data_IF_820937203428
#
_entry.id   IF_820937203428
#
_cell.length_a   1.000
_cell.length_b   1.000
_cell.length_c   1.000
_cell.angle_alpha   90.00
_cell.angle_beta   90.00
_cell.angle_gamma   90.00
#
_symmetry.space_group_name_H-M   'P 1'
#
loop_
_entity.id
_entity.type
_entity.pdbx_description
1 polymer ?
#
# COMPACT_ATOMS: atom_id res chain seq x y z
N UNK A 1 17.26 -24.75 -12.15
CA UNK A 1 16.15 -24.88 -13.18
C UNK A 1 15.16 -26.42 -13.11
N UNK A 2 15.84 -27.19 -13.45
CA UNK A 2 15.28 -29.01 -13.28
C UNK A 2 15.12 -28.94 -11.72
N UNK A 3 16.06 -28.79 -10.97
CA UNK A 3 15.92 -29.34 -9.90
C UNK A 3 14.64 -28.41 -8.93
N UNK A 4 15.28 -27.25 -8.73
CA UNK A 4 13.77 -26.41 -8.55
C UNK A 4 12.71 -26.41 -8.77
N UNK A 5 12.21 -27.32 -10.30
CA UNK A 5 10.81 -27.42 -10.35
C UNK A 5 10.42 -28.74 -9.75
N UNK A 6 11.18 -29.31 -9.19
CA UNK A 6 11.34 -30.74 -8.83
C UNK A 6 10.79 -30.57 -7.19
N UNK A 7 11.58 -29.90 -6.75
CA UNK A 7 11.63 -29.55 -5.02
C UNK A 7 11.30 -28.14 -4.70
N UNK A 8 10.37 -27.18 -5.05
CA UNK A 8 9.69 -25.76 -4.71
C UNK A 8 7.83 -26.71 -5.06
N UNK A 9 7.09 -25.54 -4.40
CA UNK A 9 6.00 -25.60 -5.02
C UNK A 9 5.72 -24.77 -6.00
N UNK A 10 4.39 -24.84 -6.70
CA UNK A 10 4.07 -23.92 -7.90
C UNK A 10 4.48 -22.47 -7.90
N UNK A 11 4.22 -21.79 -6.76
CA UNK A 11 4.44 -20.71 -6.48
C UNK A 11 6.39 -20.24 -6.13
N UNK A 12 6.47 -20.94 -5.33
CA UNK A 12 7.99 -20.70 -5.20
C UNK A 12 9.07 -21.00 -6.51
N UNK A 13 8.38 -22.07 -7.64
CA UNK A 13 9.20 -22.41 -8.51
C UNK A 13 8.85 -20.66 -9.82
N UNK A 14 7.93 -20.01 -9.31
CA UNK A 14 7.36 -18.92 -10.57
C UNK A 14 8.70 -18.14 -9.54
N UNK A 15 8.48 -18.01 -8.76
CA UNK A 15 9.64 -16.59 -8.38
C UNK A 15 10.99 -17.04 -8.58
N UNK A 16 11.69 -18.18 -8.41
CA UNK A 16 12.88 -19.04 -9.42
C UNK A 16 12.79 -18.38 -10.59
N UNK A 17 11.97 -18.59 -11.12
CA UNK A 17 11.62 -18.11 -12.81
C UNK A 17 11.84 -16.61 -12.66
N UNK A 18 11.67 -15.57 -12.16
CA UNK A 18 11.59 -14.60 -12.26
C UNK A 18 13.09 -13.74 -12.67
N UNK A 19 14.58 -13.85 -12.44
CA UNK A 19 15.69 -13.41 -12.57
C UNK A 19 16.16 -14.69 -14.02
N UNK A 20 15.69 -15.60 -14.20
CA UNK A 20 15.87 -16.57 -15.15
C UNK A 20 15.35 -16.29 -16.45
N UNK A 21 14.37 -15.89 -16.33
CA UNK A 21 13.72 -14.91 -17.95
C UNK A 21 14.07 -13.75 -17.88
N UNK A 22 14.58 -12.52 -17.27
CA UNK A 22 15.09 -11.51 -17.52
C UNK A 22 16.38 -11.66 -18.18
N UNK A 23 17.38 -12.74 -17.41
CA UNK A 23 18.55 -13.04 -18.07
C UNK A 23 18.40 -13.29 -19.31
N UNK A 24 17.59 -14.65 -19.36
CA UNK A 24 17.76 -15.40 -21.06
C UNK A 24 17.32 -14.45 -21.73
N UNK A 25 16.07 -13.59 -21.89
CA UNK A 25 15.99 -12.79 -23.28
C UNK A 25 16.96 -11.60 -23.16
N UNK A 26 17.51 -10.71 -22.05
CA UNK A 26 18.82 -9.74 -22.41
C UNK A 26 20.19 -10.64 -22.96
N UNK A 27 20.13 -11.94 -22.45
CA UNK A 27 21.48 -12.44 -23.06
C UNK A 27 21.21 -13.34 -24.69
N UNK A 28 19.80 -13.39 -25.01
CA UNK A 28 19.57 -14.30 -26.30
C UNK A 28 18.87 -12.61 -27.22
N UNK A 29 18.97 -11.48 -27.18
CA UNK A 29 18.55 -10.58 -27.60
C UNK A 29 19.23 -9.37 -27.39
N UNK A 30 20.73 -9.36 -28.22
CA UNK A 30 22.00 -8.69 -27.24
C UNK A 30 21.44 -6.82 -28.00
N UNK A 31 20.86 -6.89 -29.12
CA UNK A 31 20.19 -5.80 -29.37
C UNK A 31 19.01 -5.01 -28.31
N UNK A 32 18.79 -5.73 -27.21
CA UNK A 32 17.33 -5.04 -26.14
C UNK A 32 18.01 -4.24 -25.57
N UNK A 33 18.30 -2.82 -25.26
CA UNK A 33 18.77 -2.15 -24.05
C UNK A 33 18.86 -1.89 -23.00
N UNK A 34 17.06 -2.22 -22.98
CA UNK A 34 16.79 -2.28 -21.16
C UNK A 34 15.88 -3.22 -21.62
N UNK A 35 15.43 -4.09 -20.59
CA UNK A 35 14.42 -5.04 -20.26
C UNK A 35 13.59 -4.77 -18.52
N UNK A 36 12.42 -4.67 -18.99
CA UNK A 36 11.44 -4.22 -17.18
C UNK A 36 10.33 -5.28 -17.21
N UNK A 37 10.04 -6.06 -16.34
CA UNK A 37 9.76 -7.16 -15.44
C UNK A 37 8.43 -6.32 -15.00
N UNK A 38 7.43 -6.67 -14.93
CA UNK A 38 5.90 -6.01 -14.16
C UNK A 38 5.56 -7.17 -13.70
N UNK A 39 4.91 -7.33 -12.32
CA UNK A 39 3.76 -8.67 -12.10
C UNK A 39 2.90 -7.89 -12.80
N UNK A 40 1.99 -9.60 -12.65
CA UNK A 40 0.62 -9.27 -13.65
C UNK A 40 -0.52 -8.56 -12.99
N UNK A 41 -0.29 -8.39 -11.59
CA UNK A 41 -1.68 -7.66 -10.74
C UNK A 41 -1.52 -6.22 -10.49
N UNK A 42 -0.16 -5.28 -11.22
CA UNK A 42 -0.19 -3.94 -11.67
C UNK A 42 -1.38 -3.62 -12.83
N UNK A 43 -1.86 -2.19 -12.26
CA UNK A 43 -2.54 -1.24 -13.03
C UNK A 43 -2.07 0.16 -12.87
N UNK A 44 -1.91 0.55 -14.15
CA UNK A 44 -1.15 1.79 -14.65
C UNK A 44 -2.89 2.74 -14.95
N UNK A 45 -2.49 3.93 -14.35
CA UNK A 45 -3.18 4.93 -14.21
C UNK A 45 -2.59 6.39 -15.14
N UNK A 46 -1.23 6.31 -15.50
CA UNK A 46 -0.51 7.51 -15.90
C UNK A 46 0.78 6.80 -16.83
N UNK A 47 1.33 7.85 -17.72
CA UNK A 47 2.26 7.23 -18.39
C UNK A 47 3.74 6.70 -17.31
N UNK A 48 4.21 5.58 -17.56
CA UNK A 48 5.13 5.25 -16.84
C UNK A 48 6.71 5.54 -17.25
N UNK A 49 6.62 6.84 -18.29
CA UNK A 49 7.78 6.85 -18.44
C UNK A 49 8.85 7.90 -17.55
N UNK A 50 8.07 8.70 -16.28
CA UNK A 50 8.89 8.88 -15.36
C UNK A 50 9.90 7.95 -15.13
N UNK A 51 9.73 6.45 -14.41
CA UNK A 51 10.07 5.74 -14.34
C UNK A 51 11.89 5.36 -15.34
N UNK A 52 11.44 5.23 -16.41
CA UNK A 52 12.25 5.18 -17.49
C UNK A 52 13.25 6.10 -17.23
N UNK A 53 12.82 7.46 -17.32
CA UNK A 53 13.65 8.64 -16.88
C UNK A 53 14.82 8.64 -15.60
N UNK A 54 14.57 7.62 -14.44
CA UNK A 54 14.86 7.41 -13.14
C UNK A 54 16.12 6.70 -13.70
N UNK A 55 15.90 5.12 -14.40
CA UNK A 55 16.76 4.16 -14.65
C UNK A 55 17.67 4.98 -16.06
N UNK A 56 17.31 6.02 -16.32
CA UNK A 56 18.32 6.37 -18.04
C UNK A 56 19.88 6.87 -17.53
N UNK A 57 20.13 6.81 -16.72
CA UNK A 57 21.54 7.22 -15.68
C UNK A 57 21.73 6.10 -15.07
N UNK A 58 21.43 4.50 -15.11
CA UNK A 58 21.14 3.63 -14.40
C UNK A 58 21.38 2.32 -14.66
N UNK A 59 21.88 1.08 -14.10
CA UNK A 59 21.97 -0.39 -14.93
C UNK A 59 20.63 -0.81 -14.41
N UNK A 60 20.11 -0.90 -13.53
CA UNK A 60 19.32 -1.58 -12.42
C UNK A 60 18.16 -0.28 -11.55
N UNK A 61 17.39 -0.88 -12.13
CA UNK A 61 16.22 0.08 -11.34
C UNK A 61 14.93 -1.18 -10.06
N UNK A 62 15.05 -0.66 -8.97
CA UNK A 62 14.50 -1.27 -8.00
C UNK A 62 13.21 -0.04 -7.33
N UNK A 63 12.10 -0.95 -6.82
CA UNK A 63 11.37 0.14 -5.85
C UNK A 63 11.00 -0.90 -5.00
N UNK A 64 10.71 0.33 -3.48
CA UNK A 64 10.56 -0.26 -2.17
C UNK A 64 9.42 -0.08 -2.10
N UNK A 65 8.82 -0.80 -1.12
CA UNK A 65 7.07 -1.20 -0.62
C UNK A 65 7.32 0.00 -0.30
N UNK A 66 8.32 1.22 0.87
CA UNK A 66 7.91 1.78 1.72
C UNK A 66 6.40 1.66 2.26
N UNK A 67 6.69 0.59 3.50
CA UNK A 67 5.84 0.47 4.41
C UNK A 67 5.39 1.65 4.93
N UNK A 68 4.03 1.78 5.20
CA UNK A 68 3.21 2.21 6.08
C UNK A 68 3.67 2.49 7.92
N UNK A 69 4.01 3.53 8.52
CA UNK A 69 4.47 2.77 9.79
C UNK A 69 3.40 1.89 10.73
N UNK A 70 2.38 1.78 10.33
CA UNK A 70 1.64 0.87 10.72
C UNK A 70 1.90 -1.01 10.21
N UNK A 71 2.51 -1.11 9.04
CA UNK A 71 2.94 -1.96 8.35
C UNK A 71 4.77 -2.24 8.10
N UNK A 72 4.84 -1.98 9.35
CA UNK A 72 6.38 -1.49 9.17
C UNK A 72 7.23 -2.67 9.50
N UNK A 73 6.20 -3.60 10.32
CA UNK A 73 6.83 -4.74 10.65
C UNK A 73 7.30 -5.97 9.69
N UNK A 74 6.74 -5.68 8.46
CA UNK A 74 6.28 -6.54 7.45
C UNK A 74 8.06 -6.26 6.44
N UNK A 75 8.50 -5.38 6.77
CA UNK A 75 9.88 -5.61 6.38
C UNK A 75 11.03 -6.39 6.51
N UNK A 76 10.85 -7.35 6.87
CA UNK A 76 11.18 -8.41 7.93
C UNK A 76 11.24 -9.27 6.05
N UNK A 77 10.18 -9.04 5.22
CA UNK A 77 9.90 -10.00 4.13
C UNK A 77 10.50 -9.68 2.81
N UNK A 78 11.16 -7.94 3.16
CA UNK A 78 11.83 -7.74 1.82
C UNK A 78 11.45 -5.67 1.82
N UNK A 79 12.80 -5.16 1.74
CA UNK A 79 12.69 -3.71 1.86
C UNK A 79 12.14 -3.49 0.05
N UNK A 80 12.32 -3.53 -0.72
CA UNK A 80 11.97 -3.98 -2.13
C UNK A 80 11.46 -4.87 -2.48
N UNK A 81 10.35 -4.47 -3.37
CA UNK A 81 9.55 -5.78 -4.03
C UNK A 81 9.85 -5.70 -5.64
N UNK A 82 9.46 -6.85 -5.83
CA UNK A 82 10.33 -7.65 -7.18
C UNK A 82 8.55 -7.27 -8.61
N UNK A 83 7.74 -6.53 -7.91
CA UNK A 83 6.59 -5.68 -8.94
C UNK A 83 7.36 -5.07 -9.87
N UNK A 84 8.10 -4.39 -9.42
CA UNK A 84 8.53 -3.51 -10.91
C UNK A 84 9.70 -3.64 -10.92
N UNK A 85 10.87 -4.32 -12.23
CA UNK A 85 12.12 -4.06 -12.21
C UNK A 85 12.70 -3.59 -13.54
N UNK A 86 14.27 -3.20 -13.61
CA UNK A 86 14.41 -2.61 -14.77
C UNK A 86 15.55 -2.99 -14.70
N UNK A 87 16.16 -4.04 -15.83
CA UNK A 87 17.37 -4.25 -15.83
C UNK A 87 17.94 -3.67 -17.76
N UNK A 88 19.60 -3.08 -17.48
CA UNK A 88 19.74 -2.83 -18.57
C UNK A 88 21.20 -3.72 -18.97
N UNK A 89 20.93 -3.94 -20.69
CA UNK A 89 22.09 -5.02 -21.10
C UNK A 89 23.33 -4.47 -21.12
N UNK A 90 23.53 -4.18 -19.67
CA UNK A 90 25.01 -3.89 -19.75
C UNK A 90 26.06 -5.00 -18.97
N UNK A 91 27.13 -4.80 -18.39
CA UNK A 91 27.93 -5.28 -17.45
C UNK A 91 27.04 -5.29 -16.23
N UNK A 92 26.50 -4.25 -15.76
CA UNK A 92 25.90 -4.06 -14.43
C UNK A 92 24.84 -5.11 -13.89
N UNK A 93 23.97 -4.62 -15.19
CA UNK A 93 23.34 -4.99 -14.95
C UNK A 93 22.84 -6.85 -15.12
N UNK A 94 23.67 -7.34 -16.41
CA UNK A 94 23.42 -8.69 -16.34
C UNK A 94 24.52 -9.45 -14.95
N UNK A 95 25.67 -9.00 -14.38
CA UNK A 95 26.18 -8.69 -13.12
C UNK A 95 24.79 -9.44 -12.16
N UNK A 96 24.16 -8.46 -11.99
CA UNK A 96 23.09 -8.65 -10.88
C UNK A 96 21.89 -9.43 -11.39
N UNK A 97 21.82 -9.63 -12.45
CA UNK A 97 20.64 -11.05 -12.61
C UNK A 97 21.19 -12.05 -12.36
N UNK A 98 22.73 -12.46 -12.84
CA UNK A 98 23.20 -13.55 -12.99
C UNK A 98 23.75 -13.97 -11.28
N UNK A 99 23.88 -13.48 -10.69
CA UNK A 99 24.08 -12.97 -8.78
C UNK A 99 22.65 -13.42 -8.19
N UNK A 100 21.61 -12.55 -8.94
CA UNK A 100 20.13 -13.03 -8.09
C UNK A 100 19.51 -14.54 -8.58
N UNK A 101 19.93 -14.80 -10.06
CA UNK A 101 19.17 -16.06 -10.13
C UNK A 101 19.91 -17.07 -9.92
N UNK A 102 20.91 -16.91 -9.24
CA UNK A 102 21.80 -18.25 -9.26
C UNK A 102 21.31 -18.09 -7.51
N UNK A 103 21.32 -17.28 -6.37
CA UNK A 103 20.55 -17.05 -5.31
C UNK A 103 19.14 -18.19 -5.42
N UNK A 104 18.37 -17.08 -6.09
CA UNK A 104 16.95 -17.89 -6.47
C UNK A 104 17.31 -19.52 -6.67
N UNK A 105 18.53 -20.01 -7.40
CA UNK A 105 18.63 -21.17 -7.94
C UNK A 105 18.77 -22.37 -6.77
N UNK A 106 19.43 -21.52 -5.83
CA UNK A 106 20.06 -22.31 -4.41
C UNK A 106 19.20 -22.19 -3.59
N UNK A 107 18.22 -21.21 -3.21
CA UNK A 107 17.36 -21.45 -2.49
C UNK A 107 16.16 -20.38 -2.56
N UNK A 108 14.80 -19.89 -2.66
CA UNK A 108 13.87 -19.34 -3.30
C UNK A 108 12.69 -20.02 -2.37
N UNK A 109 11.86 -19.69 -1.04
CA UNK A 109 11.01 -20.56 -0.18
C UNK A 109 9.78 -19.40 0.33
N UNK A 110 8.97 -19.54 -0.02
CA UNK A 110 7.68 -19.02 1.13
C UNK A 110 8.04 -19.00 2.50
N UNK A 111 9.08 -18.85 2.75
CA UNK A 111 8.96 -18.88 4.13
C UNK A 111 10.46 -17.85 4.85
N UNK A 112 10.17 -17.24 6.01
CA UNK A 112 11.64 -16.69 5.88
C UNK A 112 12.51 -17.54 7.03
N UNK A 113 13.90 -17.50 6.31
CA UNK A 113 15.19 -18.43 6.74
C UNK A 113 15.99 -17.53 6.50
N UNK A 114 17.17 -17.24 7.44
CA UNK A 114 18.55 -16.68 7.62
C UNK A 114 18.50 -15.68 6.85
N UNK A 115 17.61 -14.58 6.66
CA UNK A 115 17.66 -13.53 5.98
C UNK A 115 17.17 -13.54 4.37
N UNK A 116 16.62 -14.56 4.33
CA UNK A 116 15.62 -14.88 2.98
C UNK A 116 14.38 -15.63 2.77
N UNK A 117 13.64 -14.98 1.94
CA UNK A 117 12.56 -14.98 1.57
C UNK A 117 12.16 -15.04 -0.12
N UNK A 118 11.65 -15.62 -0.36
CA UNK A 118 11.30 -15.76 -1.88
C UNK A 118 12.20 -15.49 -2.46
N UNK A 119 12.16 -14.67 -3.83
CA UNK A 119 13.23 -13.83 -4.80
C UNK A 119 13.46 -12.50 -4.22
N UNK A 120 12.33 -12.00 -3.51
CA UNK A 120 12.31 -10.44 -3.23
C UNK A 120 13.33 -9.94 -2.03
N UNK A 121 13.45 -10.87 -1.21
CA UNK A 121 14.14 -10.58 0.06
C UNK A 121 15.85 -9.99 -0.52
N UNK A 122 16.37 -10.95 -1.64
CA UNK A 122 17.85 -11.06 -1.92
C UNK A 122 18.08 -9.34 -3.14
N UNK A 123 16.94 -8.49 -3.01
CA UNK A 123 17.02 -7.13 -3.68
C UNK A 123 17.51 -6.54 -2.44
N UNK A 124 17.42 -6.89 -1.39
CA UNK A 124 18.03 -5.79 0.15
C UNK A 124 19.43 -5.39 -0.41
N UNK A 125 19.99 -6.63 -1.07
CA UNK A 125 21.55 -6.75 -1.18
C UNK A 125 22.18 -6.03 -2.44
N UNK A 126 21.33 -5.50 -2.92
CA UNK A 126 21.07 -4.82 -4.64
C UNK A 126 22.43 -3.42 -4.80
N UNK A 127 21.86 -2.57 -3.97
CA UNK A 127 22.24 -1.45 -3.86
C UNK A 127 23.54 -1.68 -3.15
N UNK A 128 24.18 -2.63 -2.43
CA UNK A 128 25.06 -2.75 -1.59
C UNK A 128 26.10 -3.96 -2.25
N UNK A 129 25.74 -4.16 -3.33
CA UNK A 129 26.97 -5.07 -4.36
C UNK A 129 26.77 -4.77 -5.70
N UNK A 130 26.05 -4.06 -6.29
CA UNK A 130 26.31 -3.42 -7.40
C UNK A 130 26.21 -2.04 -7.94
N UNK A 131 26.85 -1.45 -8.83
CA UNK A 131 26.75 -0.30 -9.02
C UNK A 131 25.72 -0.03 -9.81
N UNK A 132 25.37 1.09 -9.52
CA UNK A 132 24.40 2.29 -10.99
C UNK A 132 22.89 1.46 -10.57
N UNK A 133 22.87 1.24 -9.72
CA UNK A 133 21.02 0.67 -8.69
C UNK A 133 20.68 2.03 -8.42
N UNK A 134 19.50 2.06 -9.21
CA UNK A 134 18.64 3.27 -9.18
C UNK A 134 17.65 3.05 -8.10
N UNK A 135 16.94 3.36 -6.86
CA UNK A 135 16.10 3.05 -6.20
C UNK A 135 14.69 4.13 -6.59
N UNK A 136 13.37 3.61 -6.93
CA UNK A 136 12.38 4.49 -7.76
C UNK A 136 11.87 5.48 -6.61
N UNK A 137 12.28 6.74 -6.79
CA UNK A 137 11.75 7.84 -5.78
C UNK A 137 10.27 8.23 -6.26
N UNK A 138 10.07 8.37 -7.47
CA UNK A 138 8.54 8.63 -7.96
C UNK A 138 7.54 7.78 -7.17
N UNK A 139 6.96 9.12 -5.95
CA UNK A 139 6.27 8.43 -5.10
C UNK A 139 4.76 7.58 -6.11
N UNK A 140 4.24 8.08 -7.45
CA UNK A 140 3.05 7.56 -8.23
C UNK A 140 3.54 6.10 -8.52
N UNK A 141 4.43 5.44 -8.22
CA UNK A 141 4.71 4.15 -8.74
C UNK A 141 4.76 3.35 -7.44
N UNK A 142 4.76 1.83 -7.74
CA UNK A 142 4.59 0.88 -6.37
C UNK A 142 3.92 1.44 -4.90
N UNK A 143 2.68 2.00 -5.36
CA UNK A 143 1.44 1.98 -4.30
C UNK A 143 0.74 0.87 -4.55
N UNK A 144 0.60 0.31 -3.35
CA UNK A 144 -0.48 -0.64 -2.57
C UNK A 144 -0.46 -0.93 -1.33
N UNK A 145 -1.42 -1.87 -1.04
CA UNK A 145 -2.27 -2.32 0.46
C UNK A 145 -1.21 -1.83 1.30
N UNK A 146 -0.16 -1.94 0.95
CA UNK A 146 1.52 -2.33 2.09
C UNK A 146 1.67 -0.77 2.43
N UNK A 147 1.45 0.17 1.17
CA UNK A 147 1.81 1.73 1.96
C UNK A 147 0.76 2.47 1.75
N UNK A 148 -0.35 2.68 0.78
CA UNK A 148 -1.25 3.30 0.55
C UNK A 148 -1.86 4.41 1.28
N UNK A 149 -1.97 3.76 2.90
CA UNK A 149 -2.84 4.43 3.64
C UNK A 149 -2.18 5.54 4.13
N UNK A 150 -0.78 6.06 4.27
CA UNK A 150 0.08 7.12 4.32
C UNK A 150 0.08 8.27 3.40
N UNK A 151 -0.77 7.80 2.37
CA UNK A 151 -0.77 8.66 1.10
C UNK A 151 -2.33 9.65 0.80
N UNK A 152 -2.57 10.79 0.40
CA UNK A 152 -3.29 11.46 0.20
C UNK A 152 -3.36 10.63 -1.33
N UNK A 153 -4.53 10.43 -1.56
CA UNK A 153 -5.18 10.32 -3.09
C UNK A 153 -6.28 11.10 -3.36
N UNK A 154 -6.31 11.88 -4.39
CA UNK A 154 -7.35 13.04 -5.23
C UNK A 154 -7.30 12.72 -6.93
N UNK A 155 -8.09 13.61 -7.26
CA UNK A 155 -8.55 14.00 -8.73
C UNK A 155 -8.03 15.21 -8.81
N UNK A 156 -7.13 15.72 -9.54
CA UNK A 156 -6.44 16.85 -9.66
C UNK A 156 -7.65 17.73 -10.57
N UNK A 157 -7.28 19.24 -11.20
CA UNK A 157 -8.05 20.06 -11.92
C UNK A 157 -7.94 19.18 -12.94
N UNK A 158 -7.31 18.76 -13.85
CA UNK A 158 -6.99 18.12 -15.35
C UNK A 158 -8.02 16.77 -15.36
N UNK A 159 -8.12 16.14 -14.41
CA UNK A 159 -8.85 14.94 -14.34
C UNK A 159 -7.99 13.85 -14.01
N UNK A 160 -6.57 14.12 -13.65
CA UNK A 160 -5.55 13.03 -13.62
C UNK A 160 -5.18 12.73 -11.78
N UNK A 161 -5.55 11.08 -11.63
CA UNK A 161 -5.72 10.53 -10.55
C UNK A 161 -4.64 10.87 -10.05
N UNK A 162 -4.22 11.28 -8.63
CA UNK A 162 -2.85 11.31 -8.00
C UNK A 162 -2.52 10.63 -6.77
N UNK A 163 -1.80 10.45 -6.28
CA UNK A 163 -0.78 10.02 -4.96
C UNK A 163 -0.15 11.33 -4.22
N UNK A 164 0.15 11.90 -3.03
CA UNK A 164 0.35 12.91 -2.78
C UNK A 164 1.30 13.76 -3.94
N UNK A 165 -0.52 14.76 -4.55
CA UNK A 165 0.20 15.61 -5.76
C UNK A 165 0.82 14.99 -6.69
N UNK A 166 1.40 14.03 -6.59
CA UNK A 166 1.85 12.99 -7.96
C UNK A 166 0.99 12.65 -8.55
N UNK A 167 1.15 12.40 -9.95
CA UNK A 167 0.36 11.65 -10.99
C UNK A 167 0.56 10.12 -10.68
N UNK A 168 -0.11 9.26 -10.26
CA UNK A 168 -0.81 8.13 -9.62
C UNK A 168 0.16 7.52 -11.14
N UNK A 169 0.79 6.69 -10.96
CA UNK A 169 1.85 5.98 -12.52
C UNK A 169 1.42 4.27 -12.57
N UNK A 170 1.53 3.54 -11.13
CA UNK A 170 0.38 2.13 -11.20
C UNK A 170 0.06 2.13 -9.70
N UNK A 171 -0.54 1.30 -9.14
CA UNK A 171 -1.17 0.45 -8.10
C UNK A 171 -0.90 -1.10 -8.38
N UNK A 172 -0.73 -1.67 -7.20
CA UNK A 172 0.02 -3.35 -7.30
C UNK A 172 -1.34 -3.23 -6.80
N UNK A 173 -2.24 -4.52 -6.83
CA UNK A 173 -3.33 -4.99 -6.44
C UNK A 173 -3.13 -6.31 -5.75
N UNK A 174 -2.19 -6.20 -4.81
CA UNK A 174 -1.58 -7.02 -3.47
C UNK A 174 -2.58 -7.65 -2.96
N UNK A 175 -3.14 -9.07 -2.89
CA UNK A 175 -3.70 -9.81 -2.37
C UNK A 175 -5.50 -9.70 -2.81
N UNK A 176 -5.98 -8.80 -3.27
CA UNK A 176 -7.13 -9.21 -3.94
C UNK A 176 -7.72 -10.48 -4.53
N UNK A 177 -8.80 -10.33 -4.31
CA UNK A 177 -9.85 -11.54 -4.67
C UNK A 177 -10.81 -11.21 -5.57
N UNK A 178 -11.37 -12.72 -6.57
CA UNK A 178 -11.97 -12.08 -7.38
C UNK A 178 -13.29 -13.22 -6.55
N UNK A 179 -14.34 -13.29 -6.46
CA UNK A 179 -15.35 -14.56 -6.14
C UNK A 179 -16.16 -15.24 -7.05
N UNK A 180 -16.66 -13.57 -7.95
CA UNK A 180 -17.10 -13.61 -9.57
C UNK A 180 -16.69 -12.24 -10.06
N UNK A 181 -16.88 -12.08 -11.47
CA UNK A 181 -16.91 -11.31 -12.09
C UNK A 181 -17.49 -9.90 -11.20
N UNK A 182 -18.63 -10.06 -10.87
CA UNK A 182 -19.20 -8.88 -9.96
C UNK A 182 -18.87 -9.00 -8.19
N UNK A 183 -18.45 -9.72 -8.11
CA UNK A 183 -17.85 -9.37 -6.50
C UNK A 183 -16.32 -9.43 -6.68
N UNK A 184 -15.52 -8.04 -6.11
CA UNK A 184 -14.30 -7.99 -5.94
C UNK A 184 -13.90 -7.97 -4.44
N UNK A 185 -12.94 -8.25 -3.44
CA UNK A 185 -12.38 -8.38 -2.45
C UNK A 185 -11.08 -7.19 -2.59
N UNK A 186 -10.87 -6.16 -2.10
CA UNK A 186 -9.73 -5.49 -2.10
C UNK A 186 -8.93 -5.87 -1.72
N UNK A 187 -8.69 -6.50 -0.71
CA UNK A 187 -7.83 -8.03 0.16
C UNK A 187 -8.32 -8.60 1.17
N UNK A 188 -7.89 -9.83 0.80
CA UNK A 188 -7.93 -10.93 1.74
C UNK A 188 -7.59 -10.44 3.37
N UNK A 189 -6.92 -9.50 3.33
CA UNK A 189 -6.31 -9.14 5.02
C UNK A 189 -6.90 -7.81 5.24
N UNK A 190 -8.24 -7.81 4.91
CA UNK A 190 -9.16 -6.34 5.63
C UNK A 190 -10.00 -7.30 7.22
N UNK A 191 -9.52 -6.42 8.19
CA UNK A 191 -9.34 -4.65 8.20
C UNK A 191 -8.12 -4.63 8.35
N UNK A 192 -7.06 -5.69 8.87
CA UNK A 192 -5.53 -5.29 8.83
C UNK A 192 -5.06 -4.42 7.83
N UNK A 193 -5.15 -4.45 6.98
CA UNK A 193 -4.92 -3.50 5.22
C UNK A 193 -6.24 -2.85 5.58
N UNK A 194 -6.30 -1.39 5.93
CA UNK A 194 -6.51 -0.46 5.94
C UNK A 194 -7.19 0.65 4.45
N UNK A 195 -8.28 0.64 4.40
CA UNK A 195 -8.38 1.56 3.09
C UNK A 195 -9.59 3.04 3.48
N UNK A 196 -9.11 3.97 2.70
CA UNK A 196 -10.16 4.92 2.60
C UNK A 196 -11.29 4.43 1.97
N UNK A 197 -12.17 5.91 1.79
CA UNK A 197 -13.31 5.99 0.48
C UNK A 197 -12.37 6.32 -1.16
N UNK A 198 -11.83 7.13 -0.72
CA UNK A 198 -10.90 7.71 -2.01
C UNK A 198 -9.92 6.68 -2.77
N UNK A 199 -9.35 5.95 -1.62
CA UNK A 199 -8.22 4.60 -2.45
C UNK A 199 -9.44 2.91 -2.81
N UNK A 200 -10.33 3.63 -2.55
CA UNK A 200 -11.32 2.15 -3.39
C UNK A 200 -12.26 2.90 -4.39
N UNK A 201 -12.15 4.27 -4.59
CA UNK A 201 -12.95 4.67 -5.58
C UNK A 201 -11.67 5.39 -6.88
N UNK A 202 -10.40 5.82 -6.29
CA UNK A 202 -9.99 6.11 -7.29
C UNK A 202 -8.57 5.08 -7.80
N UNK A 203 -8.32 3.89 -6.81
CA UNK A 203 -7.51 2.80 -7.46
C UNK A 203 -8.81 1.28 -7.47
N UNK A 204 -9.51 1.16 -6.73
CA UNK A 204 -10.43 -0.47 -6.76
C UNK A 204 -11.35 -0.57 -7.88
N UNK A 205 -12.05 0.43 -8.08
CA UNK A 205 -13.00 1.07 -8.46
C UNK A 205 -13.03 0.63 -10.10
N UNK A 206 -11.98 1.29 -10.70
CA UNK A 206 -11.41 1.47 -12.07
C UNK A 206 -10.97 -0.26 -12.53
N UNK A 207 -9.94 -0.70 -11.77
CA UNK A 207 -9.82 -2.11 -11.85
C UNK A 207 -10.56 -2.83 -11.57
N UNK A 208 -11.57 -3.23 -10.95
CA UNK A 208 -12.67 -3.95 -10.85
C UNK A 208 -13.69 -3.64 -11.75
N UNK A 209 -13.55 -2.70 -12.19
CA UNK A 209 -14.20 -2.28 -13.67
C UNK A 209 -14.25 -2.62 -15.23
N UNK A 210 -12.55 -2.58 -15.20
CA UNK A 210 -11.34 -3.12 -16.58
C UNK A 210 -11.31 -4.79 -16.14
N UNK A 211 -11.37 -5.55 -14.66
CA UNK A 211 -11.67 -7.34 -14.72
C UNK A 211 -12.85 -7.14 -15.12
N UNK A 212 -14.33 -6.63 -15.14
CA UNK A 212 -16.01 -7.52 -14.75
C UNK A 212 -15.76 -7.17 -16.77
N UNK A 213 -14.92 -6.18 -17.23
CA UNK A 213 -15.42 -5.87 -19.20
C UNK A 213 -14.38 -7.44 -19.27
N UNK A 214 -13.43 -7.85 -19.05
CA UNK A 214 -12.39 -8.30 -19.25
C UNK A 214 -12.84 -9.83 -19.66
N UNK A 215 -13.82 -9.69 -18.25
CA UNK A 215 -14.30 -10.99 -17.95
C UNK A 215 -15.64 -11.79 -18.99
N UNK A 216 -16.05 -10.44 -19.21
CA UNK A 216 -17.50 -10.64 -20.40
C UNK A 216 -16.80 -10.69 -21.15
N UNK A 217 -15.51 -10.24 -22.30
CA UNK A 217 -15.19 -10.62 -23.17
C UNK A 217 -14.47 -11.87 -23.39
N UNK A 218 -14.13 -12.34 -22.04
CA UNK A 218 -13.59 -13.95 -21.98
C UNK A 218 -14.97 -14.64 -22.09
N UNK A 219 -16.18 -14.36 -21.79
CA UNK A 219 -17.33 -15.22 -21.84
C UNK A 219 -18.14 -15.08 -22.98
N UNK A 220 -17.92 -14.03 -23.96
CA UNK A 220 -18.27 -14.24 -25.65
C UNK A 220 -17.34 -15.02 -26.53
N UNK A 221 -16.37 -15.15 -25.83
CA UNK A 221 -15.63 -15.77 -26.76
C UNK A 221 -14.94 -17.25 -26.19
N UNK A 222 -16.45 -17.89 -25.09
CA UNK A 222 -16.60 -18.94 -24.70
C UNK A 222 -15.45 -19.75 -24.11
N UNK A 223 -14.78 -18.57 -23.10
CA UNK A 223 -13.83 -19.03 -22.20
C UNK A 223 -14.81 -19.14 -20.79
N UNK A 224 -15.41 -19.89 -20.11
CA UNK A 224 -16.08 -19.74 -18.96
C UNK A 224 -15.71 -20.37 -17.64
N UNK A 225 -14.34 -21.08 -17.79
CA UNK A 225 -13.65 -21.55 -16.74
C UNK A 225 -13.06 -20.79 -16.09
N UNK A 226 -12.72 -19.67 -16.00
CA UNK A 226 -11.64 -18.75 -15.51
C UNK A 226 -11.09 -19.17 -14.22
N UNK A 227 -9.60 -19.49 -14.33
CA UNK A 227 -8.98 -19.74 -12.88
C UNK A 227 -8.93 -18.06 -12.10
N UNK A 228 -8.77 -18.64 -10.55
CA UNK A 228 -8.53 -17.44 -9.96
C UNK A 228 -9.53 -17.02 -9.14
N UNK A 229 -10.80 -17.40 -9.10
CA UNK A 229 -11.60 -17.56 -8.80
C UNK A 229 -11.93 -18.09 -7.02
N UNK A 230 -12.65 -17.41 -6.18
CA UNK A 230 -11.86 -17.66 -4.92
C UNK A 230 -13.04 -17.40 -4.10
N UNK A 231 -13.83 -18.56 -2.84
CA UNK A 231 -14.50 -17.98 -2.18
C UNK A 231 -13.75 -18.08 -0.98
N UNK A 232 -14.40 -16.42 -0.23
CA UNK A 232 -13.98 -15.85 0.52
C UNK A 232 -14.45 -14.99 1.69
N UNK A 233 -14.56 -15.42 3.23
CA UNK A 233 -14.92 -14.44 3.85
C UNK A 233 -15.27 -13.41 3.64
N UNK A 234 -16.54 -12.85 3.24
CA UNK A 234 -16.83 -11.46 2.64
C UNK A 234 -16.65 -10.41 3.94
N UNK A 235 -15.87 -10.10 4.30
CA UNK A 235 -15.72 -8.55 5.12
C UNK A 235 -15.48 -7.25 4.35
N UNK A 236 -14.94 -7.30 3.50
CA UNK A 236 -15.19 -6.16 2.47
C UNK A 236 -15.46 -6.22 1.15
N UNK A 237 -16.28 -5.82 0.26
CA UNK A 237 -16.07 -6.61 -1.19
C UNK A 237 -16.90 -4.75 -1.96
N UNK A 238 -16.40 -5.07 -3.10
CA UNK A 238 -17.19 -4.32 -3.90
C UNK A 238 -18.09 -4.94 -4.95
N UNK A 239 -19.21 -5.31 -5.04
CA UNK A 239 -20.22 -5.30 -5.89
C UNK A 239 -20.74 -4.45 -6.92
N UNK A 240 -20.70 -5.46 -8.00
CA UNK A 240 -21.31 -4.68 -9.32
C UNK A 240 -22.67 -4.88 -9.09
N UNK A 241 -23.65 -3.82 -9.79
CA UNK A 241 -25.09 -3.07 -9.70
C UNK A 241 -25.30 -4.14 -10.42
N UNK A 242 -25.39 -5.40 -11.27
CA UNK A 242 -25.99 -5.74 -11.87
C UNK A 242 -26.26 -7.38 -10.87
N UNK A 243 -25.54 -7.27 -9.73
CA UNK A 243 -25.82 -8.25 -8.91
C UNK A 243 -26.49 -7.99 -7.85
N UNK A 244 -26.72 -6.39 -7.48
CA UNK A 244 -27.34 -6.42 -6.13
C UNK A 244 -28.42 -6.92 -5.35
N UNK A 245 -29.72 -6.82 -6.57
CA UNK A 245 -31.05 -7.61 -5.84
C UNK A 245 -30.93 -8.45 -5.10
N UNK A 246 -29.67 -9.57 -5.58
CA UNK A 246 -29.18 -11.34 -5.41
C UNK A 246 -28.40 -11.24 -4.28
N UNK A 247 -27.61 -10.13 -4.07
CA UNK A 247 -26.68 -10.32 -2.48
C UNK A 247 -27.74 -10.52 -1.48
N UNK A 248 -28.00 -11.38 -0.84
CA UNK A 248 -28.48 -11.95 0.47
C UNK A 248 -27.27 -11.89 1.42
N UNK A 249 -27.11 -11.81 2.70
CA UNK A 249 -26.15 -11.79 3.28
C UNK A 249 -27.45 -11.82 4.89
N UNK A 250 -26.26 -12.60 5.53
CA UNK A 250 -26.64 -12.39 7.46
C UNK A 250 -25.71 -11.40 8.06
N UNK A 251 -25.06 -10.60 7.75
CA UNK A 251 -24.04 -9.70 8.40
C UNK A 251 -24.85 -8.33 7.82
N UNK A 252 -24.31 -7.63 9.03
CA UNK A 252 -24.80 -6.41 8.63
C UNK A 252 -23.43 -5.18 8.10
N UNK A 253 -23.45 -5.21 6.94
CA UNK A 253 -22.59 -3.96 5.94
C UNK A 253 -23.26 -2.84 6.05
N UNK A 254 -22.27 -1.56 6.22
CA UNK A 254 -22.43 -0.29 5.33
C UNK A 254 -22.05 0.03 4.50
N UNK A 255 -22.65 -0.23 3.43
CA UNK A 255 -23.23 0.10 2.06
C UNK A 255 -22.90 1.93 1.92
N UNK A 256 -21.67 1.75 1.17
CA UNK A 256 -21.08 2.79 0.29
C UNK A 256 -21.11 2.62 -1.18
N UNK A 257 -21.87 3.98 -1.96
CA UNK A 257 -21.78 4.20 -3.24
C UNK A 257 -20.38 4.65 -3.52
N UNK A 258 -20.25 3.91 -4.64
CA UNK A 258 -18.18 4.11 -4.99
C UNK A 258 -18.51 5.22 -6.78
N UNK A 259 -19.64 4.28 -7.32
CA UNK A 259 -20.05 4.77 -8.54
C UNK A 259 -21.26 4.44 -9.12
N UNK A 260 -21.58 4.57 -10.35
CA UNK A 260 -23.27 3.82 -10.17
C UNK A 260 -23.23 2.96 -10.84
N UNK A 261 -22.27 1.64 -11.01
CA UNK A 261 -21.94 0.42 -11.15
C UNK A 261 -21.68 -0.34 -10.10
N UNK A 262 -20.66 0.22 -9.08
CA UNK A 262 -20.18 0.01 -8.36
C UNK A 262 -20.84 0.60 -6.80
N UNK A 263 -20.81 -0.65 -5.72
CA UNK A 263 -21.02 -0.42 -4.77
C UNK A 263 -19.77 -1.18 -3.72
N UNK A 264 -19.80 -0.35 -2.26
CA UNK A 264 -18.82 -1.15 -1.51
C UNK A 264 -19.57 -1.30 -0.22
N UNK A 265 -19.32 -2.66 0.16
CA UNK A 265 -19.86 -3.71 1.26
C UNK A 265 -19.12 -3.78 2.40
N UNK A 266 -18.86 -3.17 3.61
CA UNK A 266 -17.97 -3.45 4.37
C UNK A 266 -18.62 -3.49 5.66
N UNK A 267 -18.41 -4.49 6.63
CA UNK A 267 -18.55 -4.92 7.90
C UNK A 267 -17.95 -4.17 9.15
N UNK A 268 -16.75 -3.37 8.66
CA UNK A 268 -15.53 -2.74 9.77
C UNK A 268 -15.51 -0.98 9.06
N UNK A 269 -15.48 -0.28 9.60
CA UNK A 269 -15.32 1.06 9.31
C UNK A 269 -13.97 1.34 8.70
N UNK A 270 -14.42 2.25 7.44
CA UNK A 270 -12.98 2.54 6.78
C UNK A 270 -12.36 3.73 7.22
N UNK A 271 -10.99 3.97 7.22
CA UNK A 271 -10.06 4.59 7.82
C UNK A 271 -10.71 6.24 7.06
N UNK A 272 -10.74 6.98 8.03
CA UNK A 272 -11.20 8.53 7.09
C UNK A 272 -9.73 9.04 6.68
N UNK A 273 -9.75 9.81 5.31
CA UNK A 273 -8.69 10.73 4.73
C UNK A 273 -8.33 12.18 5.34
N UNK A 274 -7.21 12.17 5.03
CA UNK A 274 -6.75 13.39 5.98
C UNK A 274 -7.49 14.98 6.04
N UNK A 275 -8.44 15.01 4.62
CA UNK A 275 -9.66 16.05 5.04
C UNK A 275 -10.58 16.28 6.05
N UNK A 276 -10.92 14.64 6.41
CA UNK A 276 -12.02 14.35 7.29
C UNK A 276 -11.56 14.35 8.33
N UNK A 277 -10.13 14.12 9.29
CA UNK A 277 -9.53 14.02 10.12
C UNK A 277 -9.33 15.73 10.93
N UNK A 278 -8.79 16.26 9.70
CA UNK A 278 -8.76 17.96 9.81
C UNK A 278 -10.50 18.74 9.95
N UNK A 279 -10.98 18.07 9.54
CA UNK A 279 -12.60 18.90 9.90
C UNK A 279 -12.69 18.02 11.22
N UNK A 280 -12.20 16.55 11.69
CA UNK A 280 -12.63 16.54 13.30
C UNK A 280 -11.51 17.36 14.15
N UNK A 281 -10.46 17.71 13.71
CA UNK A 281 -10.01 18.57 14.55
C UNK A 281 -10.39 19.72 14.80
N UNK A 282 -10.73 20.43 13.81
CA UNK A 282 -11.42 21.37 13.98
C UNK A 282 -12.79 21.70 14.31
N UNK A 283 -13.75 20.77 14.07
CA UNK A 283 -14.65 20.29 15.55
C UNK A 283 -14.68 20.06 16.76
N UNK A 284 -13.19 19.41 16.98
CA UNK A 284 -13.04 18.87 18.18
C UNK A 284 -11.97 20.44 19.28
N UNK A 285 -11.41 21.38 18.22
CA UNK A 285 -11.16 22.64 18.58
C UNK A 285 -12.75 23.89 18.90
N UNK A 286 -13.20 23.88 18.22
CA UNK A 286 -14.28 24.46 18.59
C UNK A 286 -15.28 24.06 19.76
N UNK A 287 -15.37 22.42 20.21
CA UNK A 287 -16.26 21.84 21.14
C UNK A 287 -15.56 22.24 22.36
N UNK A 288 -14.16 22.15 22.30
CA UNK A 288 -12.90 22.82 23.42
C UNK A 288 -13.00 24.55 23.76
N UNK A 289 -13.47 25.20 22.88
CA UNK A 289 -13.51 26.19 22.87
C UNK A 289 -14.50 26.71 23.44
N UNK A 290 -15.62 26.34 23.37
CA UNK A 290 -17.33 26.13 24.04
C UNK A 290 -17.32 25.32 25.10
N UNK A 291 -16.15 24.87 25.96
CA UNK A 291 -15.64 23.95 26.88
C UNK A 291 -17.03 22.67 27.25
N UNK A 292 -16.65 22.68 25.84
CA UNK A 292 -17.77 21.09 25.93
C UNK A 292 -16.42 20.03 25.80
N UNK A 293 -15.90 19.47 26.95
CA UNK A 293 -14.45 19.16 26.93
C UNK A 293 -15.07 17.45 26.65
N UNK A 294 -16.01 16.80 27.11
CA UNK A 294 -16.53 15.92 26.74
C UNK A 294 -16.25 14.84 25.27
N UNK A 295 -16.94 16.41 24.38
CA UNK A 295 -17.26 16.35 23.07
C UNK A 295 -15.90 16.24 22.11
N UNK A 296 -15.25 17.32 22.70
CA UNK A 296 -14.01 17.24 22.28
C UNK A 296 -13.16 16.00 22.23
N UNK A 297 -13.00 15.33 23.69
CA UNK A 297 -12.18 14.54 23.75
C UNK A 297 -12.52 13.48 23.03
N UNK A 298 -14.10 13.12 22.90
CA UNK A 298 -14.76 11.91 21.86
C UNK A 298 -14.12 11.87 20.51
N UNK A 299 -14.10 13.21 20.29
CA UNK A 299 -13.75 13.29 18.54
C UNK A 299 -12.40 13.03 18.24
N UNK A 300 -11.53 13.52 19.32
CA UNK A 300 -9.88 13.36 19.07
C UNK A 300 -9.65 11.91 19.39
N UNK A 301 -10.07 10.96 20.36
CA UNK A 301 -10.16 9.69 20.80
C UNK A 301 -10.85 9.15 19.53
N UNK A 302 -11.74 9.24 18.67
CA UNK A 302 -12.41 9.07 17.66
C UNK A 302 -11.05 9.11 16.04
N UNK A 303 -10.24 10.31 16.39
CA UNK A 303 -8.85 10.53 15.62
C UNK A 303 -8.10 9.34 15.74
N UNK A 304 -7.92 9.26 17.26
CA UNK A 304 -6.94 8.85 17.55
C UNK A 304 -7.05 7.12 17.22
N UNK A 305 -8.59 6.53 17.45
CA UNK A 305 -8.61 5.38 16.98
C UNK A 305 -8.78 4.36 15.99
N UNK A 306 -8.52 5.79 14.78
CA UNK A 306 -8.39 5.13 13.44
C UNK A 306 -6.79 5.49 13.27
N UNK A 307 -6.24 6.98 13.21
CA UNK A 307 -4.61 7.20 13.09
C UNK A 307 -3.79 7.45 14.41
N UNK A 308 -3.30 6.36 14.86
CA UNK A 308 -3.08 6.28 16.14
C UNK A 308 -1.99 7.08 16.72
N UNK A 309 -1.44 7.63 15.70
CA UNK A 309 0.17 7.67 15.49
C UNK A 309 -0.34 9.89 15.26
N UNK A 310 -1.20 10.15 14.87
CA UNK A 310 -1.32 11.55 14.89
C UNK A 310 -1.30 12.38 15.66
N UNK A 311 -0.05 13.41 15.31
CA UNK A 311 0.45 14.08 16.37
C UNK A 311 0.03 15.25 17.00
N UNK A 312 -1.56 16.14 16.10
CA UNK A 312 -1.89 16.78 16.30
C UNK A 312 -2.81 16.42 17.41
N UNK A 313 -3.86 15.40 17.26
CA UNK A 313 -4.76 14.70 18.27
C UNK A 313 -4.04 14.51 19.40
N UNK A 314 -2.58 13.80 19.38
CA UNK A 314 -2.32 13.39 20.66
C UNK A 314 -1.97 15.09 21.28
N UNK A 315 -1.40 16.28 20.69
CA UNK A 315 -1.13 17.02 20.80
C UNK A 315 -2.69 17.76 21.70
N UNK A 316 -3.35 17.85 21.35
CA UNK A 316 -4.37 18.13 21.89
C UNK A 316 -5.60 17.07 23.02
N UNK A 317 -5.37 16.33 22.80
CA UNK A 317 -5.78 14.76 23.75
C UNK A 317 -4.99 15.60 25.32
N UNK A 318 -3.53 15.77 24.94
CA UNK A 318 -2.61 16.01 25.66
C UNK A 318 -2.75 17.23 27.18
N UNK A 319 -3.32 18.32 25.95
CA UNK A 319 -3.64 19.47 25.95
C UNK A 319 -4.66 19.39 27.60
N UNK A 320 -5.25 18.84 27.05
CA UNK A 320 -7.18 18.46 27.23
C UNK A 320 -6.89 17.80 28.91
N UNK A 321 -6.47 16.80 28.74
CA UNK A 321 -6.27 15.89 30.07
C UNK A 321 -5.13 16.46 31.06
N UNK A 322 -4.20 17.44 30.74
CA UNK A 322 -3.40 18.28 31.50
C UNK A 322 -4.32 19.16 32.19
N UNK A 323 -5.37 19.92 31.45
CA UNK A 323 -6.16 20.89 32.40
C UNK A 323 -7.37 20.53 32.91
N UNK A 324 -7.29 19.11 33.06
CA UNK A 324 -8.70 18.50 33.98
C UNK A 324 -8.05 17.78 35.11
N UNK A 325 -6.89 18.12 35.34
CA UNK A 325 -6.15 17.42 36.31
C UNK A 325 -5.06 16.17 36.13
N UNK A 326 -5.60 15.58 34.66
CA UNK A 326 -5.26 14.08 34.42
C UNK A 326 -3.37 14.51 34.55
N UNK A 327 -2.51 15.14 34.95
CA UNK A 327 -1.13 15.02 34.48
C UNK A 327 -0.52 13.81 33.51
N UNK A 328 -0.96 12.77 34.49
CA UNK A 328 -0.12 11.64 34.28
C UNK A 328 -0.53 11.44 32.59
N UNK A 329 -1.93 11.42 31.90
CA UNK A 329 -1.78 10.90 30.90
C UNK A 329 -1.83 12.13 29.89
N UNK A 330 -1.97 13.32 30.52
CA UNK A 330 -1.73 14.46 29.47
C UNK A 330 -0.02 14.40 29.09
N UNK A 331 0.98 14.41 29.96
CA UNK A 331 2.05 13.50 29.97
C UNK A 331 2.42 12.67 28.59
N UNK A 332 2.10 11.80 29.07
CA UNK A 332 2.05 10.49 28.19
C UNK A 332 1.47 10.58 26.34
N UNK A 333 0.26 11.57 26.43
CA UNK A 333 -0.05 11.97 25.03
C UNK A 333 0.80 13.06 24.46
N UNK A 334 1.74 13.87 25.16
CA UNK A 334 2.63 14.68 24.86
C UNK A 334 3.94 14.31 24.01
N UNK A 335 4.45 13.46 25.11
CA UNK A 335 5.42 12.61 24.90
C UNK A 335 4.91 11.87 23.23
N UNK A 336 4.13 11.04 22.71
CA UNK A 336 3.85 10.69 21.50
C UNK A 336 3.73 11.93 20.73
N UNK A 337 2.68 12.42 20.62
CA UNK A 337 2.78 13.78 19.91
C UNK A 337 4.21 14.01 19.69
N UNK A 338 4.99 14.54 20.38
CA UNK A 338 6.46 14.94 20.30
C UNK A 338 7.32 13.88 19.42
N UNK A 339 7.32 12.58 19.63
CA UNK A 339 8.05 11.47 19.12
C UNK A 339 7.74 11.15 17.49
N UNK A 340 6.32 11.58 16.76
CA UNK A 340 5.72 11.53 15.85
C UNK A 340 5.92 12.78 15.06
N UNK A 341 5.90 14.17 15.38
CA UNK A 341 6.43 15.40 15.32
C UNK A 341 7.68 16.22 15.58
N UNK A 342 8.56 15.45 16.11
CA UNK A 342 9.94 16.27 16.65
C UNK A 342 10.52 17.90 16.38
N UNK A 343 9.65 18.40 14.71
CA UNK A 343 9.79 19.50 14.55
C UNK A 343 9.36 20.26 14.77
N UNK A 344 7.36 19.62 15.10
CA UNK A 344 6.93 20.88 15.31
C UNK A 344 6.65 21.91 16.67
N UNK A 345 6.87 23.26 16.48
CA UNK A 345 6.83 23.96 17.34
C UNK A 345 6.17 24.31 18.66
N UNK A 346 4.94 23.92 18.10
CA UNK A 346 3.39 23.91 18.83
C UNK A 346 3.87 22.93 19.87
N UNK A 347 4.02 21.52 19.44
CA UNK A 347 3.62 20.72 20.79
C UNK A 347 5.61 20.62 21.35
N UNK A 348 6.51 21.31 21.00
CA UNK A 348 7.33 21.23 21.49
C UNK A 348 7.38 22.31 22.67
N UNK A 349 6.70 23.29 22.49
CA UNK A 349 6.43 24.25 23.11
C UNK A 349 5.48 23.96 24.30
N UNK A 350 4.77 23.18 24.25
CA UNK A 350 3.20 22.46 25.20
C UNK A 350 3.98 21.70 26.21
N UNK A 351 5.11 20.37 25.40
CA UNK A 351 5.99 19.45 26.72
C UNK A 351 6.95 20.54 27.22
N UNK A 352 7.35 21.53 26.70
CA UNK A 352 8.35 22.57 27.75
C UNK A 352 7.60 22.95 29.18
N UNK A 353 6.47 23.67 28.22
CA UNK A 353 5.94 24.27 29.83
C UNK A 353 5.29 23.49 30.51
N UNK A 354 4.50 22.17 30.08
CA UNK A 354 3.73 20.98 31.36
C UNK A 354 5.10 20.26 32.02
N UNK A 355 6.40 19.80 31.27
CA UNK A 355 7.92 19.96 32.41
C UNK A 355 7.75 20.76 32.99
N UNK A 356 7.77 22.23 32.98
CA UNK A 356 8.28 23.14 34.03
C UNK A 356 7.31 22.90 35.06
N UNK A 357 5.77 22.62 34.73
CA UNK A 357 5.25 22.83 35.99
C UNK A 357 5.07 21.43 36.97
N UNK A 358 5.38 20.64 36.13
CA UNK A 358 6.18 19.08 37.26
C UNK A 358 6.98 19.23 37.86
N UNK A 359 8.09 20.24 37.46
CA UNK A 359 8.77 20.09 38.38
C UNK A 359 9.04 21.32 39.37
N UNK A 360 7.55 21.86 39.66
CA UNK A 360 7.10 23.25 40.43
C UNK A 360 6.32 22.51 41.68
#
# INVERSE_FOLDING_TARGET
MKKAKADRSKIEYYWTLTPSIILWILKNIPSLPLLTYLDADLFFYASPDPIFQEVEKHSILIHEHRFSPEQKYLERNGKYNVGLLCFKNDMSGLCALEWWRNKCNEWCYYRLEDAKFGDQLYLNQFPLRFQRVAILSNVGAGVAPWNHIQYEFCVNDHGIKCVNKTPLIFYHFHSLEIEKPEIIIPSKFFPTTPFTKDIITICFEPYAEKLYQNYQKLQELGINNIPGLNKTQLNIFLAHHSIISKIKTNKLFHIIPISNDWILYTNSTLRRNVHQVDKLLDEAENEQSKGNTVKALTLLLDIIRQHPNHPIALNDLGVIHWNIGDKHHGMHYMHRALHYAPSNKTIKNNVMRMNKLLNQ
#
